data_IF_620871726228
#
_entry.id   IF_620871726228
#
_cell.length_a   1.000
_cell.length_b   1.000
_cell.length_c   1.000
_cell.angle_alpha   90.00
_cell.angle_beta   90.00
_cell.angle_gamma   90.00
#
_symmetry.space_group_name_H-M   'P 1'
#
loop_
_entity.id
_entity.type
_entity.pdbx_description
1 polymer ?
#
# COMPACT_ATOMS: atom_id res chain seq x y z
N UNK A 1 1.45 16.29 12.84
CA UNK A 1 1.84 14.77 12.43
C UNK A 1 1.78 13.47 13.49
N UNK A 2 1.28 12.61 13.94
CA UNK A 2 1.48 11.84 14.84
C UNK A 2 1.98 10.60 14.14
N UNK A 3 2.60 9.47 14.97
CA UNK A 3 3.69 8.69 13.93
C UNK A 3 3.39 7.57 15.02
N UNK A 4 3.11 6.35 14.94
CA UNK A 4 3.11 4.85 15.66
C UNK A 4 4.13 4.03 14.79
N UNK A 5 5.23 3.33 15.41
CA UNK A 5 6.01 1.66 14.80
C UNK A 5 5.24 1.03 15.41
N UNK A 6 4.98 -0.09 14.72
CA UNK A 6 4.81 -1.45 15.20
C UNK A 6 6.08 -2.06 14.97
N UNK A 7 6.09 -3.08 15.52
CA UNK A 7 6.73 -4.62 15.37
C UNK A 7 7.60 -4.83 14.25
N UNK A 8 8.80 -4.53 14.34
CA UNK A 8 9.69 -5.44 12.97
C UNK A 8 9.13 -6.79 12.98
N UNK A 9 8.92 -6.86 11.84
CA UNK A 9 8.98 -8.18 11.26
C UNK A 9 9.92 -8.48 10.38
N UNK A 10 10.51 -9.76 10.99
CA UNK A 10 12.15 -10.33 10.66
C UNK A 10 11.94 -11.04 9.24
N UNK A 11 11.02 -11.63 9.15
CA UNK A 11 10.71 -12.48 7.59
C UNK A 11 10.55 -11.22 6.70
N UNK A 12 10.07 -9.99 6.50
CA UNK A 12 10.02 -9.45 5.47
C UNK A 12 10.69 -7.97 5.71
N UNK A 13 11.58 -7.89 6.70
CA UNK A 13 12.60 -7.46 7.23
C UNK A 13 12.11 -5.55 7.43
N UNK A 14 10.63 -5.53 7.89
CA UNK A 14 9.43 -4.17 7.78
C UNK A 14 9.34 -3.77 8.99
N UNK A 15 8.81 -2.59 9.08
CA UNK A 15 8.08 -2.49 10.44
C UNK A 15 6.92 -1.76 10.54
N UNK A 16 5.63 -2.20 10.34
CA UNK A 16 4.42 -1.18 9.94
C UNK A 16 4.28 0.21 10.81
N UNK A 17 4.38 1.05 10.21
CA UNK A 17 3.84 2.47 10.67
C UNK A 17 2.60 2.96 10.21
N UNK A 18 1.74 3.66 11.20
CA UNK A 18 0.84 4.47 11.33
C UNK A 18 1.32 6.04 11.19
N UNK A 19 0.54 6.61 10.26
CA UNK A 19 0.75 8.19 9.82
C UNK A 19 -0.55 9.34 10.06
N UNK A 20 -0.61 9.67 11.05
CA UNK A 20 -1.99 10.50 11.25
C UNK A 20 -2.16 11.60 11.70
N UNK A 21 -2.62 12.53 10.50
CA UNK A 21 -2.96 13.73 10.74
C UNK A 21 -4.72 14.38 10.65
N UNK A 22 -4.71 14.70 11.99
CA UNK A 22 -5.88 15.14 12.35
C UNK A 22 -6.73 14.08 12.00
N UNK A 23 -8.08 13.55 11.44
CA UNK A 23 -8.92 12.65 11.26
C UNK A 23 -8.36 11.54 10.20
N UNK A 24 -7.07 11.46 8.91
CA UNK A 24 -6.39 11.18 8.19
C UNK A 24 -5.59 9.85 8.68
N UNK A 25 -5.36 8.75 8.44
CA UNK A 25 -4.67 7.63 9.20
C UNK A 25 -4.03 7.00 7.90
N UNK A 26 -2.73 7.38 7.94
CA UNK A 26 -1.93 6.61 6.42
C UNK A 26 -1.22 5.32 7.26
N UNK A 27 -1.65 3.80 6.73
CA UNK A 27 -0.61 2.84 7.64
C UNK A 27 0.34 2.37 5.89
N UNK A 28 1.44 2.20 6.53
CA UNK A 28 2.81 1.93 5.53
C UNK A 28 3.57 1.16 5.94
N UNK A 29 4.06 0.09 5.40
CA UNK A 29 5.42 -1.01 6.10
C UNK A 29 6.75 -0.23 5.27
N UNK A 30 7.75 -0.01 6.04
CA UNK A 30 8.95 1.14 6.30
C UNK A 30 9.75 -0.20 6.27
N UNK A 31 10.63 -0.77 5.39
CA UNK A 31 12.02 -0.83 5.70
C UNK A 31 12.49 -0.89 6.59
N UNK A 32 13.19 -1.87 7.59
CA UNK A 32 13.72 -1.53 8.41
C UNK A 32 15.50 -1.29 8.15
N UNK A 33 15.87 -0.59 9.35
CA UNK A 33 17.54 -0.42 8.98
C UNK A 33 18.26 -1.77 10.10
N UNK A 34 19.19 -2.27 9.23
CA UNK A 34 19.92 -3.50 9.92
C UNK A 34 20.99 -3.06 10.00
N UNK A 35 21.63 -3.40 11.26
CA UNK A 35 23.30 -2.99 11.43
C UNK A 35 24.20 -3.98 12.19
N UNK A 36 24.85 -5.15 10.66
CA UNK A 36 25.28 -6.29 10.87
C UNK A 36 24.36 -6.87 10.82
N UNK A 37 23.07 -7.14 10.18
CA UNK A 37 22.16 -8.01 10.41
C UNK A 37 21.18 -7.79 10.95
N UNK A 38 21.33 -7.51 12.17
CA UNK A 38 20.83 -7.34 13.64
C UNK A 38 19.31 -6.04 13.19
N UNK A 39 18.52 -5.60 13.86
CA UNK A 39 17.44 -4.84 13.82
C UNK A 39 17.81 -3.35 14.56
N UNK A 40 17.98 -2.45 14.12
CA UNK A 40 18.46 -1.01 14.57
C UNK A 40 17.60 -0.29 15.07
N UNK A 41 16.94 0.12 15.97
CA UNK A 41 15.93 0.77 16.39
C UNK A 41 16.17 2.32 15.91
N UNK A 42 17.12 2.97 16.33
CA UNK A 42 17.39 4.20 16.05
C UNK A 42 17.42 4.42 14.99
N UNK A 43 18.19 3.54 13.99
CA UNK A 43 18.71 4.22 12.70
C UNK A 43 16.79 3.73 12.19
N UNK A 44 16.36 3.07 12.37
CA UNK A 44 14.99 2.72 11.45
C UNK A 44 13.34 3.88 12.12
N UNK A 45 13.89 4.50 13.40
CA UNK A 45 13.56 4.84 13.74
C UNK A 45 13.38 6.78 12.56
N UNK A 46 15.02 6.85 12.58
CA UNK A 46 15.65 8.14 11.69
C UNK A 46 14.79 8.28 10.55
N UNK A 47 14.49 6.34 10.01
CA UNK A 47 14.06 6.53 8.80
C UNK A 47 12.71 6.52 8.79
N UNK A 48 11.77 6.26 9.16
CA UNK A 48 10.24 6.62 9.77
C UNK A 48 10.17 8.03 10.03
N UNK A 49 11.22 8.97 10.60
CA UNK A 49 10.92 10.56 10.53
C UNK A 49 11.56 10.98 9.27
N UNK A 50 11.84 10.87 8.22
CA UNK A 50 12.27 11.00 7.48
C UNK A 50 10.62 11.04 6.30
N UNK A 51 10.23 9.45 6.47
CA UNK A 51 9.36 9.50 5.44
C UNK A 51 8.02 10.06 6.26
N UNK A 52 8.00 10.05 7.57
CA UNK A 52 6.77 11.13 8.09
C UNK A 52 6.64 12.26 7.46
N UNK A 53 7.58 13.34 7.20
CA UNK A 53 7.95 14.22 6.57
C UNK A 53 7.33 14.19 4.92
N UNK A 54 7.60 12.97 4.56
CA UNK A 54 7.41 13.25 3.20
C UNK A 54 6.04 12.99 2.92
N UNK A 55 5.00 11.57 4.09
CA UNK A 55 3.64 11.79 3.88
C UNK A 55 3.08 13.03 4.57
N UNK A 56 3.73 13.97 5.35
CA UNK A 56 3.16 15.08 6.14
C UNK A 56 2.84 15.99 4.66
N UNK A 57 3.51 16.21 3.76
CA UNK A 57 3.55 17.16 2.43
C UNK A 57 2.70 16.39 1.52
N UNK A 58 2.51 15.45 1.41
CA UNK A 58 1.20 14.43 0.53
C UNK A 58 0.13 14.70 1.01
N UNK A 59 -0.05 14.79 2.29
CA UNK A 59 -1.10 14.63 2.78
C UNK A 59 -1.64 16.25 3.01
N UNK A 60 -0.77 17.35 3.32
CA UNK A 60 -0.84 18.45 2.96
C UNK A 60 -1.69 19.61 1.45
N UNK A 61 -0.40 18.37 0.58
CA UNK A 61 -0.81 18.58 -0.69
C UNK A 61 -2.29 18.18 -1.12
N UNK A 62 -2.70 16.98 -0.24
CA UNK A 62 -4.13 16.61 -0.45
C UNK A 62 -3.78 15.00 -1.71
N UNK A 63 -2.20 14.63 -2.07
CA UNK A 63 -2.06 13.65 -2.76
C UNK A 63 -2.53 12.40 -1.92
N UNK A 64 -2.53 11.74 -0.58
CA UNK A 64 -2.90 10.77 0.38
C UNK A 64 -4.08 11.57 1.28
N UNK A 65 -5.20 11.16 0.57
CA UNK A 65 -6.75 11.62 1.22
C UNK A 65 -7.33 10.28 1.29
N UNK A 66 -6.63 9.35 1.97
CA UNK A 66 -7.43 8.07 2.63
C UNK A 66 -8.81 8.30 3.07
N UNK A 67 -9.45 8.25 1.67
CA UNK A 67 -11.25 8.18 1.59
C UNK A 67 -11.40 6.70 2.42
N UNK A 68 -12.64 7.10 2.91
CA UNK A 68 -13.24 6.05 3.62
C UNK A 68 -13.18 4.43 3.00
N UNK A 69 -13.54 3.52 2.94
CA UNK A 69 -13.33 2.20 2.28
C UNK A 69 -14.85 2.85 1.32
N UNK A 70 -14.72 2.73 -0.03
CA UNK A 70 -16.02 1.99 -0.31
C UNK A 70 -17.08 1.57 0.00
N UNK A 71 -18.26 1.70 0.68
CA UNK A 71 -19.31 0.92 1.44
C UNK A 71 -19.43 -0.29 0.19
N UNK A 72 -19.07 -1.34 0.72
CA UNK A 72 -19.27 -2.79 0.16
C UNK A 72 -20.96 -2.20 -0.66
N UNK A 73 -20.86 -2.34 -2.16
CA UNK A 73 -21.24 -2.42 -2.67
C UNK A 73 -21.90 -3.90 -2.78
N UNK A 74 -23.35 -4.20 -2.27
CA UNK A 74 -23.44 -5.36 -2.13
C UNK A 74 -23.52 -6.90 -3.27
N UNK A 75 -22.85 -7.84 -2.86
CA UNK A 75 -22.47 -8.95 -3.64
C UNK A 75 -24.16 -8.67 -4.99
N UNK A 76 -23.90 -8.85 -6.26
CA UNK A 76 -24.28 -9.00 -7.15
C UNK A 76 -23.36 -9.58 -8.41
N UNK A 77 -23.93 -10.93 -8.85
CA UNK A 77 -23.76 -11.42 -10.05
C UNK A 77 -22.73 -12.33 -10.57
N UNK A 78 -22.19 -13.34 -9.81
CA UNK A 78 -21.64 -14.11 -10.89
C UNK A 78 -22.33 -13.88 -12.58
N UNK A 79 -21.07 -13.53 -13.27
CA UNK A 79 -21.42 -13.62 -14.72
C UNK A 79 -20.85 -15.07 -14.95
N UNK A 80 -21.67 -15.88 -15.93
CA UNK A 80 -21.33 -17.18 -16.27
C UNK A 80 -20.03 -17.00 -17.29
N UNK A 81 -19.05 -17.59 -17.31
CA UNK A 81 -18.12 -17.30 -18.76
C UNK A 81 -19.12 -18.27 -20.35
N UNK A 82 -19.02 -16.79 -21.37
CA UNK A 82 -19.33 -16.93 -22.43
C UNK A 82 -17.92 -17.69 -22.97
N UNK A 83 -18.18 -18.74 -23.49
CA UNK A 83 -16.82 -19.11 -24.65
C UNK A 83 -17.17 -18.79 -25.95
N UNK A 84 -15.33 -18.08 -25.64
CA UNK A 84 -15.53 -17.13 -27.29
C UNK A 84 -15.07 -18.58 -28.34
N UNK A 85 -16.60 -18.01 -28.99
CA UNK A 85 -16.68 -18.57 -30.34
C UNK A 85 -15.61 -18.00 -31.09
N UNK A 86 -14.59 -18.85 -31.36
CA UNK A 86 -13.06 -18.88 -32.56
C UNK A 86 -14.06 -18.30 -34.32
N UNK A 87 -14.17 -17.36 -34.56
CA UNK A 87 -14.63 -17.04 -35.63
C UNK A 87 -13.26 -17.07 -37.28
N UNK A 88 -13.39 -18.35 -37.61
CA UNK A 88 -13.06 -18.51 -38.84
C UNK A 88 -12.43 -17.12 -39.72
N UNK A 89 -11.07 -17.01 -39.83
CA UNK A 89 -10.67 -16.19 -41.23
C UNK A 89 -9.41 -17.32 -41.81
N UNK A 90 -9.80 -17.94 -42.45
CA UNK A 90 -9.35 -18.73 -43.91
C UNK A 90 -9.37 -17.71 -45.26
N UNK A 91 -8.61 -16.96 -45.44
CA UNK A 91 -8.72 -16.30 -46.85
C UNK A 91 -8.44 -16.80 -47.83
N UNK A 92 -8.81 -16.31 -48.98
CA UNK A 92 -9.16 -17.12 -50.10
C UNK A 92 -8.56 -17.32 -51.07
N UNK A 93 -8.54 -18.37 -51.74
CA UNK A 93 -7.94 -18.57 -53.11
C UNK A 93 -6.98 -17.77 -54.17
N UNK A 94 -6.10 -17.93 -54.66
CA UNK A 94 -5.91 -17.83 -55.77
C UNK A 94 -4.36 -18.60 -56.52
#
# INVERSE_FOLDING_TARGET
MQTEIGSYDPATRQVPVSFTVGELVHKRAVNACLKNGEFDPAATADRVAQVARGVAVKMDLGVITEQPEPEALPAAAEVPAEPVETADTTAPAE
#
